data_IF_156042255342
#
_entry.id   IF_156042255342
#
_cell.length_a   1.000
_cell.length_b   1.000
_cell.length_c   1.000
_cell.angle_alpha   90.00
_cell.angle_beta   90.00
_cell.angle_gamma   90.00
#
_symmetry.space_group_name_H-M   'P 1'
#
loop_
_entity.id
_entity.type
_entity.pdbx_description
1 polymer ?
#
# COMPACT_ATOMS: atom_id res chain seq x y z
N UNK A 1 32.48 33.75 36.13
CA UNK A 1 31.75 33.21 35.12
C UNK A 1 32.01 31.99 34.40
N UNK A 2 31.92 30.59 34.32
CA UNK A 2 32.57 29.77 33.23
C UNK A 2 30.67 29.41 33.34
N UNK A 3 30.68 29.20 31.40
CA UNK A 3 29.35 28.98 30.80
C UNK A 3 29.45 27.76 30.47
N UNK A 4 28.92 26.38 31.01
CA UNK A 4 28.96 25.46 30.54
C UNK A 4 27.69 25.40 29.51
N UNK A 5 27.80 25.16 28.39
CA UNK A 5 27.11 24.67 27.21
C UNK A 5 26.78 23.06 27.24
N UNK A 6 25.41 22.66 27.57
CA UNK A 6 24.82 21.63 27.46
C UNK A 6 24.40 21.18 26.12
N UNK A 7 25.13 20.70 25.34
CA UNK A 7 24.71 20.14 24.03
C UNK A 7 24.22 18.92 24.80
N UNK A 8 22.65 19.36 24.18
CA UNK A 8 21.76 18.22 24.45
C UNK A 8 21.44 17.90 22.84
N UNK A 9 22.26 16.33 22.69
CA UNK A 9 21.73 15.43 21.50
C UNK A 9 20.34 15.02 21.65
N UNK A 10 19.70 15.72 20.73
CA UNK A 10 18.19 15.28 20.27
C UNK A 10 18.16 13.89 19.83
N UNK A 11 18.35 12.69 20.17
CA UNK A 11 18.49 11.49 19.25
C UNK A 11 17.13 11.04 18.84
N UNK A 12 17.13 12.02 17.90
CA UNK A 12 16.12 11.51 16.54
C UNK A 12 15.48 9.98 16.89
N UNK A 13 14.16 9.58 17.62
CA UNK A 13 14.12 8.81 17.63
C UNK A 13 13.42 7.98 16.19
N UNK A 14 14.58 6.58 16.04
CA UNK A 14 14.19 5.92 14.73
C UNK A 14 12.97 5.11 14.43
N UNK A 15 12.65 5.40 13.90
CA UNK A 15 11.13 4.45 13.52
C UNK A 15 11.24 3.35 13.68
N UNK A 16 9.96 2.79 14.32
CA UNK A 16 9.83 1.26 15.06
C UNK A 16 9.86 0.56 13.80
N UNK A 17 11.33 -0.62 14.26
CA UNK A 17 11.35 -1.81 13.09
C UNK A 17 10.15 -2.92 12.86
N UNK A 18 9.85 -1.94 11.39
CA UNK A 18 8.86 -2.63 10.83
C UNK A 18 8.66 -2.86 9.09
N UNK A 19 7.97 -3.61 8.09
CA UNK A 19 8.49 -3.73 6.84
C UNK A 19 8.29 -2.44 5.84
N UNK A 20 6.95 -1.66 6.50
CA UNK A 20 7.00 -0.22 6.07
C UNK A 20 7.95 0.91 6.27
N UNK A 21 8.69 0.62 7.47
CA UNK A 21 9.55 1.57 7.93
C UNK A 21 10.80 1.49 6.81
N UNK A 22 11.25 0.20 6.36
CA UNK A 22 11.85 -0.50 5.74
C UNK A 22 12.05 0.20 3.98
N UNK A 23 10.93 0.42 3.48
CA UNK A 23 10.41 0.90 2.57
C UNK A 23 10.22 2.33 1.91
N UNK A 24 11.08 2.18 0.47
CA UNK A 24 11.10 3.67 0.01
C UNK A 24 9.75 3.79 -0.56
N UNK A 25 8.97 5.23 -0.07
CA UNK A 25 7.64 5.64 -0.74
C UNK A 25 7.64 7.10 -0.65
N UNK A 26 6.58 7.29 -1.52
CA UNK A 26 6.44 9.00 -1.44
C UNK A 26 6.41 10.04 -0.13
N UNK A 27 7.13 11.10 -0.15
CA UNK A 27 7.08 11.99 0.74
C UNK A 27 5.78 12.47 1.21
N UNK A 28 4.90 12.60 0.36
CA UNK A 28 3.35 13.22 0.54
C UNK A 28 2.26 11.65 0.64
N UNK A 29 3.22 10.61 0.68
CA UNK A 29 2.28 9.51 1.50
C UNK A 29 1.55 9.33 3.22
N UNK A 30 0.32 9.60 3.13
CA UNK A 30 0.17 9.57 4.38
C UNK A 30 -0.07 7.86 4.67
N UNK A 31 -0.52 7.53 4.04
CA UNK A 31 -1.22 5.45 3.62
C UNK A 31 -0.32 4.99 2.81
N UNK A 32 -0.28 3.82 3.24
CA UNK A 32 0.15 2.38 2.66
C UNK A 32 -0.23 1.39 3.22
N UNK A 33 -0.48 0.10 2.19
CA UNK A 33 -0.65 -0.58 2.38
C UNK A 33 -0.27 -1.77 1.53
N UNK A 34 0.68 -2.19 2.98
CA UNK A 34 1.69 -3.98 2.29
C UNK A 34 0.98 -4.86 2.05
N UNK A 35 1.41 -5.81 1.38
CA UNK A 35 0.24 -7.31 1.18
C UNK A 35 2.25 -7.80 1.01
N UNK A 36 2.19 -8.53 1.89
CA UNK A 36 3.61 -9.67 1.51
C UNK A 36 3.18 -11.07 1.90
N UNK A 37 3.91 -12.05 0.76
CA UNK A 37 4.22 -13.46 0.08
C UNK A 37 5.48 -13.72 0.67
N UNK A 38 5.69 -14.52 1.35
CA UNK A 38 6.71 -15.37 1.56
C UNK A 38 7.43 -15.66 0.27
N UNK A 39 6.92 -16.46 -0.42
CA UNK A 39 7.83 -16.96 -1.69
C UNK A 39 6.64 -16.45 -3.10
N UNK A 40 7.20 -16.07 -3.96
CA UNK A 40 6.22 -16.05 -5.04
C UNK A 40 5.27 -16.98 -5.82
N UNK A 41 5.44 -17.95 -5.59
CA UNK A 41 4.06 -19.37 -5.80
C UNK A 41 2.80 -19.21 -5.41
N UNK A 42 3.24 -18.68 -4.07
CA UNK A 42 1.78 -18.64 -3.15
C UNK A 42 0.42 -17.88 -3.36
N UNK A 43 -0.87 -18.37 -3.15
CA UNK A 43 -2.18 -17.73 -3.44
C UNK A 43 -2.73 -17.09 -2.52
N UNK A 44 -1.80 -16.98 -0.99
CA UNK A 44 -1.92 -16.33 -0.14
C UNK A 44 -1.28 -15.27 0.47
N UNK A 45 -1.56 -14.59 0.90
CA UNK A 45 -0.89 -13.08 1.61
C UNK A 45 -1.40 -12.68 2.84
N UNK A 46 0.28 -12.20 3.29
CA UNK A 46 -0.57 -11.13 4.55
C UNK A 46 -0.81 -9.73 4.14
N UNK A 47 -1.88 -8.93 4.36
CA UNK A 47 -2.37 -7.76 4.11
C UNK A 47 -2.47 -6.49 5.56
N UNK A 48 -1.14 -5.90 5.35
CA UNK A 48 -1.66 -5.13 6.16
C UNK A 48 -1.79 -3.04 6.48
N UNK A 49 -1.98 -2.33 6.81
CA UNK A 49 -2.25 -0.99 6.35
C UNK A 49 -1.53 -0.19 7.40
N UNK A 50 -1.31 0.84 7.19
CA UNK A 50 -0.13 1.73 8.02
C UNK A 50 -0.76 3.33 7.58
N UNK A 51 -0.57 4.15 8.74
CA UNK A 51 -0.69 5.93 8.83
C UNK A 51 1.12 5.93 8.72
N UNK A 52 1.01 7.49 8.38
CA UNK A 52 2.11 7.99 8.67
C UNK A 52 2.06 8.97 9.87
N UNK A 53 3.12 8.91 10.83
CA UNK A 53 3.15 9.27 11.83
C UNK A 53 4.56 10.10 12.34
N UNK A 54 4.95 11.70 12.48
CA UNK A 54 6.02 12.30 11.68
C UNK A 54 6.32 11.55 10.41
N UNK A 55 8.15 11.46 10.43
CA UNK A 55 8.69 10.32 9.60
C UNK A 55 8.17 8.97 9.07
N UNK A 56 7.27 8.56 10.84
CA UNK A 56 7.17 6.95 10.83
C UNK A 56 5.72 6.60 10.13
N UNK A 57 6.21 5.26 9.71
CA UNK A 57 5.00 4.10 9.47
C UNK A 57 4.65 3.36 10.55
N UNK A 58 3.34 3.72 10.92
CA UNK A 58 2.96 2.94 11.85
C UNK A 58 1.44 2.11 11.46
N UNK A 59 1.52 0.98 12.28
CA UNK A 59 0.05 -0.23 11.61
C UNK A 59 -1.04 0.78 12.10
N UNK A 60 -1.78 0.77 11.31
CA UNK A 60 -3.16 1.19 11.53
C UNK A 60 -4.19 0.17 11.06
N UNK A 61 -3.59 -1.38 10.74
CA UNK A 61 -5.17 -2.23 10.53
C UNK A 61 -4.22 -3.62 10.02
N UNK A 62 -4.92 -4.95 10.45
CA UNK A 62 -4.47 -6.16 10.25
C UNK A 62 -3.93 -6.80 10.82
N UNK A 63 -2.89 -7.61 11.06
CA UNK A 63 -2.62 -8.27 9.35
C UNK A 63 -4.55 -9.04 8.89
N UNK A 64 -4.46 -8.92 7.61
CA UNK A 64 -5.36 -9.80 7.68
C UNK A 64 -4.87 -10.67 5.89
N UNK A 65 -5.79 -12.05 5.71
CA UNK A 65 -5.53 -12.66 5.05
C UNK A 65 -5.82 -11.91 3.63
N UNK A 66 -5.01 -12.22 2.57
CA UNK A 66 -5.61 -12.17 1.19
C UNK A 66 -4.91 -12.33 0.29
N UNK A 67 -5.86 -12.91 -0.87
CA UNK A 67 -5.83 -13.37 -2.27
C UNK A 67 -4.63 -13.02 -3.15
N UNK A 68 -4.44 -14.00 -3.41
CA UNK A 68 -3.20 -13.08 -4.72
C UNK A 68 -3.81 -14.31 -6.36
N UNK A 69 -3.10 -13.69 -6.92
CA UNK A 69 -3.69 -14.09 -8.52
C UNK A 69 -3.22 -15.77 -8.37
N UNK A 70 -4.00 -16.82 -9.25
CA UNK A 70 -3.81 -18.32 -9.47
C UNK A 70 -2.67 -18.35 -9.11
N UNK A 71 -1.77 -17.89 -9.95
CA UNK A 71 -0.13 -18.58 -10.54
C UNK A 71 0.63 -17.51 -9.73
N UNK A 72 0.56 -16.57 -8.15
CA UNK A 72 0.93 -16.01 -7.51
C UNK A 72 1.53 -14.46 -8.28
N UNK A 73 2.84 -14.38 -7.71
CA UNK A 73 3.42 -13.07 -7.79
C UNK A 73 4.46 -12.83 -9.18
N UNK A 74 4.36 -11.53 -9.68
CA UNK A 74 5.26 -11.48 -10.90
C UNK A 74 5.85 -10.12 -10.81
N UNK A 75 6.93 -9.75 -11.35
CA UNK A 75 7.60 -8.27 -11.43
C UNK A 75 7.40 -8.01 -13.04
N UNK A 76 6.75 -9.13 -13.77
CA UNK A 76 6.85 -8.88 -15.37
C UNK A 76 5.18 -8.90 -15.29
N UNK A 77 4.52 -8.67 -14.89
CA UNK A 77 2.84 -9.40 -15.11
C UNK A 77 2.69 -8.87 -16.58
N UNK A 78 1.55 -9.87 -17.01
CA UNK A 78 0.91 -9.64 -18.28
C UNK A 78 -0.27 -10.01 -18.23
N UNK A 79 -1.42 -9.29 -19.05
CA UNK A 79 -2.67 -9.72 -18.59
C UNK A 79 -3.11 -11.24 -19.11
N UNK A 80 -3.66 -11.95 -18.84
CA UNK A 80 -4.27 -13.20 -18.89
C UNK A 80 -3.47 -14.16 -17.51
N UNK A 81 -1.91 -13.55 -17.15
CA UNK A 81 -0.90 -14.62 -16.83
C UNK A 81 -1.67 -15.01 -15.91
N UNK A 82 -2.53 -14.51 -14.99
CA UNK A 82 -3.47 -14.83 -13.49
C UNK A 82 -1.77 -14.72 -12.36
N UNK A 83 -0.96 -13.51 -12.54
CA UNK A 83 -0.42 -13.33 -11.38
C UNK A 83 -1.27 -11.86 -11.23
N UNK A 84 -0.46 -11.97 -9.42
CA UNK A 84 -0.14 -10.53 -8.66
C UNK A 84 0.98 -9.92 -9.51
N UNK A 85 0.91 -8.01 -9.67
CA UNK A 85 2.23 -7.93 -9.96
C UNK A 85 2.95 -7.12 -8.63
N UNK A 86 4.55 -7.32 -8.54
CA UNK A 86 4.95 -7.19 -7.69
C UNK A 86 5.32 -5.84 -7.46
N UNK A 87 6.41 -5.02 -6.42
CA UNK A 87 5.98 -3.55 -6.76
C UNK A 87 5.14 -2.57 -5.84
N UNK A 88 5.44 -1.32 -6.01
CA UNK A 88 4.97 -0.11 -5.33
C UNK A 88 4.39 0.32 -6.16
N UNK A 89 2.78 0.73 -5.93
CA UNK A 89 1.57 1.08 -6.73
C UNK A 89 0.65 2.20 -6.10
N UNK A 90 0.58 3.66 -6.53
CA UNK A 90 -0.45 4.60 -6.18
C UNK A 90 -1.95 4.10 -6.19
N UNK A 91 -2.39 4.30 -5.36
CA UNK A 91 -3.91 3.95 -5.64
C UNK A 91 -4.59 5.56 -6.68
N UNK A 92 -5.31 5.40 -7.92
CA UNK A 92 -5.60 6.51 -8.75
C UNK A 92 -6.27 7.28 -8.01
N UNK A 93 -6.92 8.50 -8.57
CA UNK A 93 -7.44 9.55 -8.32
C UNK A 93 -8.80 9.18 -7.95
N UNK A 94 -9.36 8.43 -8.87
CA UNK A 94 -10.59 7.96 -8.99
C UNK A 94 -11.09 6.47 -8.39
N UNK A 95 -12.06 6.49 -7.66
CA UNK A 95 -12.47 5.02 -7.43
C UNK A 95 -13.77 4.80 -8.25
N UNK A 96 -13.96 3.73 -8.80
CA UNK A 96 -15.62 3.11 -9.40
C UNK A 96 -16.00 2.32 -9.01
N UNK A 97 -17.48 1.95 -8.83
CA UNK A 97 -18.62 1.06 -8.02
C UNK A 97 -19.89 1.08 -8.88
N UNK A 98 -20.58 0.18 -8.56
CA UNK A 98 -21.90 0.07 -8.88
C UNK A 98 -22.94 0.90 -8.03
N UNK A 99 -22.75 0.87 -7.02
CA UNK A 99 -23.51 1.76 -5.89
C UNK A 99 -23.64 3.55 -5.90
N UNK A 100 -24.40 4.22 -5.24
CA UNK A 100 -23.85 5.16 -5.08
C UNK A 100 -22.63 5.16 -3.93
N UNK A 101 -22.09 6.82 -4.18
CA UNK A 101 -20.43 6.55 -3.47
C UNK A 101 -20.90 5.90 -1.81
N UNK A 102 -19.80 5.28 -1.63
CA UNK A 102 -20.08 4.71 0.19
C UNK A 102 -19.72 5.91 0.99
N UNK A 103 -19.20 7.10 0.64
CA UNK A 103 -18.76 8.11 1.53
C UNK A 103 -16.74 8.11 1.68
N UNK A 104 -16.37 8.03 0.19
CA UNK A 104 -14.64 7.55 -0.12
C UNK A 104 -14.90 9.66 -0.72
N UNK A 105 -13.31 9.66 0.06
CA UNK A 105 -12.40 10.80 0.01
C UNK A 105 -12.22 11.29 -1.51
N UNK A 106 -11.97 9.83 -2.57
CA UNK A 106 -11.56 10.32 -3.36
C UNK A 106 -12.53 10.51 -4.61
N UNK A 107 -12.57 11.00 -5.87
CA UNK A 107 -13.10 11.30 -7.05
C UNK A 107 -14.05 9.64 -7.27
N UNK A 108 -15.49 9.87 -6.90
CA UNK A 108 -15.65 8.52 -7.32
C UNK A 108 -16.81 8.50 -8.83
N UNK A 109 -16.31 7.90 -9.39
CA UNK A 109 -17.37 7.30 -10.81
C UNK A 109 -18.60 5.85 -10.50
N UNK A 110 -19.47 6.73 -10.72
CA UNK A 110 -20.31 4.70 -10.91
C UNK A 110 -20.20 4.31 -11.89
N UNK A 111 -20.51 3.38 -11.78
CA UNK A 111 -20.56 2.34 -13.14
C UNK A 111 -22.18 2.89 -13.69
N UNK A 112 -21.89 2.45 -14.96
CA UNK A 112 -23.66 2.72 -16.22
C UNK A 112 -23.24 2.14 -17.15
N UNK A 113 -24.78 1.78 -17.43
CA UNK A 113 -24.67 1.08 -18.77
C UNK A 113 -23.73 1.87 -20.10
N UNK A 114 -22.96 0.92 -20.92
CA UNK A 114 -22.12 1.41 -21.07
C UNK A 114 -20.53 1.43 -20.39
N UNK A 115 -20.53 1.18 -19.50
CA UNK A 115 -18.86 1.18 -18.82
C UNK A 115 -18.41 -0.05 -18.88
N UNK A 116 -17.16 -0.52 -19.34
CA UNK A 116 -17.01 -1.68 -18.92
C UNK A 116 -15.39 -1.53 -18.68
N UNK A 117 -15.13 -2.94 -17.53
CA UNK A 117 -13.85 -3.54 -17.63
C UNK A 117 -13.41 -4.25 -18.40
N UNK A 118 -12.64 -3.84 -19.52
CA UNK A 118 -11.80 -4.92 -20.03
C UNK A 118 -10.43 -5.78 -19.30
N UNK A 119 -11.24 -7.48 -19.04
CA UNK A 119 -10.13 -7.91 -18.69
C UNK A 119 -9.55 -9.15 -20.03
N UNK A 120 -10.45 -9.19 -21.21
CA UNK A 120 -10.28 -10.10 -22.05
C UNK A 120 -8.57 -9.68 -22.38
N UNK A 121 -8.09 -11.26 -22.54
CA UNK A 121 -6.33 -11.15 -22.90
C UNK A 121 -6.83 -11.38 -24.94
N UNK A 122 -7.64 -11.95 -25.25
CA UNK A 122 -8.02 -12.50 -26.23
C UNK A 122 -9.26 -12.37 -27.22
#
# INVERSE_FOLDING_TARGET
>A
MLSVSVLAAAAALACPANVANGLETPASAQQLVTVEAKVMRTTYSSLRTWKRRGACWMPAGGPYVARLGKNGLSANRREGDGTTPTGTYRIGRTMYGNAPNPGVKFAYRRLRCGDWWDEDPS
#
